data_IF_290449173381
#
_entry.id   IF_290449173381
#
_cell.length_a   1.000
_cell.length_b   1.000
_cell.length_c   1.000
_cell.angle_alpha   90.00
_cell.angle_beta   90.00
_cell.angle_gamma   90.00
#
_symmetry.space_group_name_H-M   'P 1'
#
loop_
_entity.id
_entity.type
_entity.pdbx_description
1 polymer ?
#
# COMPACT_ATOMS: atom_id res chain seq x y z
N UNK A 1 41.43 -17.54 85.98
CA UNK A 1 40.78 -18.05 84.81
C UNK A 1 39.67 -17.94 84.30
N UNK A 2 39.18 -17.25 85.79
CA UNK A 2 37.72 -16.21 85.18
C UNK A 2 37.77 -15.34 84.42
N UNK A 3 38.80 -14.16 84.10
CA UNK A 3 38.99 -13.21 83.55
C UNK A 3 39.81 -13.41 82.85
N UNK A 4 40.06 -13.82 81.89
CA UNK A 4 40.68 -14.60 80.83
C UNK A 4 38.93 -15.07 79.35
N UNK A 5 38.36 -15.48 80.18
CA UNK A 5 37.25 -16.24 79.27
C UNK A 5 36.35 -15.33 79.54
N UNK A 6 35.98 -13.76 80.39
CA UNK A 6 35.49 -12.34 79.76
C UNK A 6 36.21 -11.88 78.84
N UNK A 7 37.41 -11.77 78.88
CA UNK A 7 38.36 -11.03 77.61
C UNK A 7 38.17 -11.42 76.18
N UNK A 8 37.99 -13.26 76.34
CA UNK A 8 37.72 -13.91 75.08
C UNK A 8 36.25 -13.47 74.40
N UNK A 9 35.18 -13.39 76.04
CA UNK A 9 33.79 -13.03 75.29
C UNK A 9 33.80 -11.66 74.78
N UNK A 10 34.39 -10.92 75.31
CA UNK A 10 34.51 -9.78 74.53
C UNK A 10 34.77 -9.17 73.20
N UNK A 11 35.35 -9.80 72.87
CA UNK A 11 36.44 -9.67 71.45
C UNK A 11 35.36 -10.85 70.23
N UNK A 12 34.57 -11.65 71.17
CA UNK A 12 33.88 -11.91 69.63
C UNK A 12 32.54 -11.05 69.25
N UNK A 13 31.74 -9.66 70.32
CA UNK A 13 31.09 -8.84 69.81
C UNK A 13 31.30 -7.61 69.03
N UNK A 14 32.69 -7.54 68.93
CA UNK A 14 33.26 -6.23 67.48
C UNK A 14 33.45 -7.05 66.18
N UNK A 15 33.10 -8.38 66.05
CA UNK A 15 33.23 -8.86 64.70
C UNK A 15 31.69 -8.51 64.10
N UNK A 16 30.75 -7.78 64.19
CA UNK A 16 29.73 -7.34 63.56
C UNK A 16 29.88 -6.09 62.41
N UNK A 17 31.02 -5.43 61.85
CA UNK A 17 31.03 -4.09 61.44
C UNK A 17 30.20 -4.57 59.97
N UNK A 18 29.02 -4.70 59.68
CA UNK A 18 28.56 -4.65 57.99
C UNK A 18 28.75 -3.75 58.02
N UNK A 19 29.98 -3.25 56.67
CA UNK A 19 29.74 -2.54 56.11
C UNK A 19 28.54 -2.40 55.40
N UNK A 20 27.88 -1.47 55.77
CA UNK A 20 26.57 -1.33 54.46
C UNK A 20 27.01 -0.08 53.50
N UNK A 21 27.79 -0.79 52.37
CA UNK A 21 27.68 -0.26 51.18
C UNK A 21 26.63 0.14 51.11
N UNK A 22 26.43 1.33 51.09
CA UNK A 22 25.09 2.34 50.37
C UNK A 22 25.56 2.70 49.02
N UNK A 23 24.23 1.65 48.52
CA UNK A 23 24.50 2.13 46.72
C UNK A 23 24.18 3.59 46.56
N UNK A 24 25.73 4.01 45.78
CA UNK A 24 25.44 5.56 45.18
C UNK A 24 24.46 6.11 44.42
N UNK A 25 23.55 4.93 44.10
CA UNK A 25 22.46 5.50 43.02
C UNK A 25 21.57 4.22 43.21
N UNK A 26 20.38 4.99 43.04
CA UNK A 26 19.05 4.10 42.75
C UNK A 26 18.29 4.45 41.70
N UNK A 27 18.05 3.66 40.79
CA UNK A 27 17.36 3.78 39.34
C UNK A 27 16.73 2.22 38.86
N UNK A 28 15.50 2.42 38.16
CA UNK A 28 15.44 1.72 37.66
C UNK A 28 16.05 1.51 35.50
N UNK A 29 16.18 0.62 35.40
CA UNK A 29 16.44 0.25 33.67
C UNK A 29 15.06 0.60 32.71
N UNK A 30 14.76 1.40 31.91
CA UNK A 30 13.82 1.53 31.08
C UNK A 30 14.30 1.45 29.83
N UNK A 31 13.30 0.52 29.05
CA UNK A 31 13.45 0.93 27.38
C UNK A 31 12.57 1.45 26.86
N UNK A 32 12.99 1.70 25.80
CA UNK A 32 11.32 2.16 24.66
C UNK A 32 10.65 1.22 24.00
N UNK A 33 9.61 1.11 24.76
CA UNK A 33 8.45 -0.08 24.62
C UNK A 33 7.27 -0.01 23.23
N UNK A 34 7.60 -0.65 21.76
CA UNK A 34 6.74 -0.51 21.21
C UNK A 34 5.79 -1.94 20.94
N UNK A 35 4.26 -1.01 21.46
CA UNK A 35 2.85 -1.89 21.01
C UNK A 35 3.16 -2.11 19.44
N UNK A 36 3.10 -3.20 18.75
CA UNK A 36 2.46 -3.71 17.43
C UNK A 36 0.94 -3.77 17.43
N UNK A 37 0.63 -3.09 16.32
CA UNK A 37 -1.24 -2.85 16.55
C UNK A 37 -1.08 -3.97 15.03
N UNK A 38 -2.70 -4.29 14.47
CA UNK A 38 -2.85 -4.56 13.56
C UNK A 38 -3.30 -3.49 13.05
N UNK A 39 -2.78 -3.40 11.75
CA UNK A 39 -3.43 -2.48 10.93
C UNK A 39 -4.44 -2.86 9.18
N UNK A 40 -5.22 -3.93 9.79
CA UNK A 40 -6.18 -4.56 9.04
C UNK A 40 -6.89 -5.30 10.17
N UNK A 41 -8.37 -5.40 9.50
CA UNK A 41 -9.55 -6.64 10.08
C UNK A 41 -9.09 -7.83 9.35
N UNK A 42 -9.72 -8.75 10.11
CA UNK A 42 -9.62 -10.20 9.63
C UNK A 42 -9.30 -11.14 10.37
N UNK A 43 -9.31 -12.48 10.28
CA UNK A 43 -8.37 -13.54 11.21
C UNK A 43 -6.95 -13.64 10.97
N UNK A 44 -6.58 -14.04 12.23
CA UNK A 44 -4.97 -14.16 12.00
C UNK A 44 -4.35 -15.50 11.51
N UNK A 45 -4.20 -15.46 10.14
CA UNK A 45 -3.46 -17.07 9.60
C UNK A 45 -1.95 -17.52 10.37
N UNK A 46 -1.38 -16.86 10.37
CA UNK A 46 -0.38 -17.19 11.23
C UNK A 46 0.21 -15.75 12.17
N UNK A 47 1.08 -16.22 13.43
CA UNK A 47 1.68 -15.11 14.04
C UNK A 47 2.55 -15.67 14.76
N UNK A 48 3.85 -16.09 14.17
CA UNK A 48 4.79 -16.72 14.56
C UNK A 48 6.00 -16.02 15.13
N UNK A 49 5.47 -15.75 16.71
CA UNK A 49 6.47 -14.80 17.80
C UNK A 49 5.86 -15.71 19.17
N UNK A 50 7.06 -15.60 19.82
CA UNK A 50 6.62 -16.30 21.23
C UNK A 50 7.63 -15.03 22.32
N UNK A 51 7.24 -15.07 23.69
CA UNK A 51 7.59 -13.99 24.50
C UNK A 51 9.29 -14.27 24.81
N UNK A 52 10.12 -13.83 24.24
CA UNK A 52 11.42 -13.69 24.67
C UNK A 52 12.06 -13.76 23.61
N UNK A 53 11.21 -14.24 21.97
CA UNK A 53 12.06 -13.96 21.33
C UNK A 53 12.74 -13.23 20.50
N UNK A 54 13.67 -12.85 19.93
CA UNK A 54 14.65 -12.07 19.08
C UNK A 54 14.22 -11.85 17.86
N UNK A 55 13.60 -10.59 17.51
CA UNK A 55 13.03 -10.67 15.97
C UNK A 55 13.91 -9.38 15.62
N UNK A 56 14.66 -9.29 14.11
CA UNK A 56 15.12 -8.44 13.45
C UNK A 56 13.77 -7.90 12.93
N UNK A 57 14.21 -6.25 12.70
CA UNK A 57 13.57 -5.18 11.39
C UNK A 57 13.03 -5.67 10.18
N UNK A 58 12.27 -5.69 9.97
CA UNK A 58 11.74 -5.75 8.38
C UNK A 58 11.41 -7.26 8.49
N UNK A 59 11.74 -8.29 9.61
CA UNK A 59 11.22 -9.75 9.28
C UNK A 59 9.57 -10.02 9.54
N UNK A 60 9.04 -10.40 8.54
CA UNK A 60 7.52 -10.82 8.60
C UNK A 60 6.95 -12.18 9.60
N UNK A 61 6.06 -11.22 10.50
CA UNK A 61 6.16 -12.18 11.76
C UNK A 61 4.74 -12.51 11.81
N UNK A 62 3.51 -11.98 10.49
CA UNK A 62 2.45 -12.83 10.91
C UNK A 62 1.88 -12.65 9.62
N UNK A 63 0.69 -12.83 9.18
CA UNK A 63 -0.46 -12.70 8.29
C UNK A 63 -1.49 -12.41 8.69
N UNK A 64 -2.20 -11.73 8.25
CA UNK A 64 -3.86 -11.41 8.62
C UNK A 64 -4.62 -11.97 7.12
N UNK A 65 -5.77 -12.65 6.76
CA UNK A 65 -6.40 -13.30 6.14
C UNK A 65 -6.50 -12.15 5.05
N UNK A 66 -6.33 -12.29 3.90
CA UNK A 66 -6.15 -11.86 2.66
C UNK A 66 -7.39 -12.06 1.65
N UNK A 67 -7.94 -13.47 1.84
CA UNK A 67 -8.73 -13.52 0.85
C UNK A 67 -9.79 -12.34 0.04
N UNK A 68 -10.78 -12.19 1.06
CA UNK A 68 -11.43 -11.21 0.89
C UNK A 68 -11.22 -9.98 -0.30
N UNK A 69 -9.80 -9.49 0.21
CA UNK A 69 -9.17 -8.03 -0.44
C UNK A 69 -8.65 -8.41 -1.58
N UNK A 70 -8.11 -9.66 -1.88
CA UNK A 70 -7.79 -10.44 -3.13
C UNK A 70 -8.91 -10.63 -4.17
N UNK A 71 -10.22 -10.81 -3.49
CA UNK A 71 -11.42 -11.19 -4.54
C UNK A 71 -11.73 -9.77 -5.03
N UNK A 72 -11.65 -8.86 -4.48
CA UNK A 72 -11.91 -7.30 -4.39
C UNK A 72 -11.49 -6.82 -5.49
N UNK A 73 -10.08 -7.27 -5.62
CA UNK A 73 -8.96 -6.47 -6.42
C UNK A 73 -9.33 -7.18 -7.61
N UNK A 74 -9.41 -8.48 -7.54
CA UNK A 74 -9.68 -9.28 -9.02
C UNK A 74 -10.89 -8.83 -9.80
N UNK A 75 -12.31 -8.31 -8.84
CA UNK A 75 -13.30 -7.66 -9.46
C UNK A 75 -13.10 -6.29 -10.31
N UNK A 76 -11.72 -5.48 -9.33
CA UNK A 76 -11.74 -3.99 -9.99
C UNK A 76 -10.98 -4.42 -11.05
N UNK A 77 -9.94 -5.19 -11.31
CA UNK A 77 -9.21 -5.75 -12.39
C UNK A 77 -10.04 -5.86 -13.63
N UNK A 78 -11.00 -6.59 -13.31
CA UNK A 78 -11.71 -7.18 -14.25
C UNK A 78 -13.08 -6.05 -14.90
N UNK A 79 -13.20 -4.79 -13.94
CA UNK A 79 -13.74 -4.06 -14.45
C UNK A 79 -13.07 -2.98 -15.01
N UNK A 80 -11.78 -2.37 -14.63
CA UNK A 80 -10.70 -1.82 -15.42
C UNK A 80 -10.64 -2.57 -16.88
N UNK A 81 -10.65 -3.67 -17.35
CA UNK A 81 -9.94 -4.42 -18.56
C UNK A 81 -11.51 -3.95 -19.21
N UNK A 82 -13.04 -4.32 -18.81
CA UNK A 82 -13.86 -4.00 -18.79
C UNK A 82 -13.89 -2.72 -20.15
N UNK A 83 -13.80 -1.67 -18.83
CA UNK A 83 -13.71 -0.16 -19.25
C UNK A 83 -12.33 0.35 -20.60
N UNK A 84 -11.30 -0.24 -20.61
CA UNK A 84 -9.98 -0.50 -21.30
C UNK A 84 -10.67 -0.75 -22.76
N UNK A 85 -11.53 -2.16 -22.34
CA UNK A 85 -11.56 -2.59 -24.02
C UNK A 85 -12.81 -1.23 -24.82
N UNK A 86 -13.69 -0.27 -24.20
CA UNK A 86 -14.24 1.05 -24.95
C UNK A 86 -13.40 1.63 -25.75
N UNK A 87 -12.22 1.65 -25.24
CA UNK A 87 -10.77 2.66 -26.30
C UNK A 87 -10.51 1.82 -26.96
N UNK A 88 -10.19 0.78 -26.94
CA UNK A 88 -10.74 -0.02 -29.17
C UNK A 88 -11.77 -0.29 -29.68
N UNK A 89 -13.04 -0.36 -29.03
CA UNK A 89 -13.95 0.77 -29.97
C UNK A 89 -14.20 1.92 -30.92
N UNK A 90 -13.84 3.08 -29.68
CA UNK A 90 -13.86 4.29 -30.07
C UNK A 90 -12.48 4.39 -31.34
N UNK A 91 -11.15 3.71 -31.21
CA UNK A 91 -10.11 3.80 -32.05
C UNK A 91 -10.68 2.88 -33.25
N UNK A 92 -11.11 1.72 -33.48
CA UNK A 92 -11.37 1.29 -34.47
C UNK A 92 -12.69 2.38 -35.50
N UNK A 93 -13.61 2.45 -34.59
CA UNK A 93 -14.68 3.85 -35.32
C UNK A 93 -13.61 4.85 -35.94
N UNK A 94 -13.05 5.17 -35.35
CA UNK A 94 -11.70 6.36 -35.52
C UNK A 94 -11.06 6.45 -37.16
N UNK A 95 -10.94 5.02 -37.01
CA UNK A 95 -9.97 4.18 -38.30
C UNK A 95 -11.13 4.71 -39.49
N UNK A 96 -12.45 3.68 -39.69
CA UNK A 96 -13.05 3.48 -40.13
C UNK A 96 -13.26 4.79 -40.93
N UNK A 97 -13.61 6.23 -39.94
CA UNK A 97 -14.01 7.57 -40.60
C UNK A 97 -12.63 8.29 -41.23
N UNK A 98 -11.13 7.71 -40.58
CA UNK A 98 -10.36 8.28 -41.33
C UNK A 98 -10.08 7.23 -43.06
N UNK A 99 -10.87 6.31 -42.77
CA UNK A 99 -10.63 5.46 -44.51
C UNK A 99 -11.65 6.50 -45.66
N UNK A 100 -12.91 6.92 -44.31
CA UNK A 100 -14.11 7.49 -45.27
C UNK A 100 -13.52 9.22 -45.77
N UNK A 101 -12.72 9.54 -44.57
CA UNK A 101 -11.87 11.03 -45.22
C UNK A 101 -10.96 10.58 -46.33
N UNK A 102 -10.23 10.05 -46.10
CA UNK A 102 -8.98 9.62 -47.19
C UNK A 102 -9.66 9.67 -48.55
N UNK A 103 -11.13 9.18 -48.89
CA UNK A 103 -11.79 8.59 -50.12
C UNK A 103 -12.74 9.88 -50.41
N UNK A 104 -13.12 10.73 -49.37
CA UNK A 104 -13.70 11.98 -49.77
C UNK A 104 -12.62 13.07 -49.89
N UNK A 105 -11.42 13.04 -49.34
CA UNK A 105 -10.34 13.79 -49.91
C UNK A 105 -10.00 13.66 -51.53
N UNK A 106 -9.75 12.31 -52.09
CA UNK A 106 -9.72 11.76 -53.43
C UNK A 106 -10.14 12.49 -53.93
N UNK A 107 -11.89 12.20 -53.55
CA UNK A 107 -13.34 12.59 -54.58
C UNK A 107 -12.95 14.11 -54.46
N UNK A 108 -12.89 14.81 -53.35
CA UNK A 108 -12.71 16.78 -53.79
C UNK A 108 -11.12 17.15 -54.41
N UNK A 109 -10.23 16.28 -54.99
CA UNK A 109 -9.70 17.05 -55.42
C UNK A 109 -10.01 16.64 -56.99
N UNK A 110 -10.94 15.60 -57.19
CA UNK A 110 -11.20 14.97 -58.39
C UNK A 110 -11.87 16.37 -59.20
N UNK A 111 -12.92 16.79 -57.89
CA UNK A 111 -14.14 17.53 -58.21
C UNK A 111 -13.79 19.10 -58.35
N UNK A 112 -12.57 19.24 -57.64
CA UNK A 112 -12.05 20.66 -57.48
C UNK A 112 -10.84 20.80 -59.29
N UNK A 113 -10.22 19.87 -59.66
CA UNK A 113 -9.88 19.86 -60.60
C UNK A 113 -10.74 19.95 -61.72
N UNK A 114 -11.81 19.09 -62.35
CA UNK A 114 -12.93 19.00 -62.92
C UNK A 114 -13.56 20.69 -63.08
N UNK A 115 -13.59 21.30 -61.78
CA UNK A 115 -13.70 22.62 -61.76
C UNK A 115 -13.18 23.65 -62.33
N UNK A 116 -12.06 23.31 -62.79
CA UNK A 116 -11.19 24.52 -62.88
C UNK A 116 -10.64 24.57 -64.25
N UNK A 117 -11.42 23.20 -64.58
CA UNK A 117 -11.46 23.03 -66.04
C UNK A 117 -12.90 22.96 -66.86
N UNK A 118 -14.01 23.64 -66.17
CA UNK A 118 -15.31 24.14 -66.12
C UNK A 118 -16.27 22.80 -66.88
N UNK A 119 -15.79 21.59 -66.10
CA UNK A 119 -16.16 20.23 -66.20
C UNK A 119 -17.28 20.08 -64.74
N UNK A 120 -16.90 20.89 -63.86
CA UNK A 120 -17.96 20.51 -62.81
C UNK A 120 -18.54 21.79 -62.46
N UNK A 121 -19.42 22.10 -61.59
CA UNK A 121 -20.54 23.04 -61.29
C UNK A 121 -20.08 23.62 -59.49
N UNK A 122 -20.29 24.98 -59.34
CA UNK A 122 -19.93 25.52 -57.86
C UNK A 122 -20.47 24.50 -56.78
N UNK A 123 -21.93 24.58 -57.33
CA UNK A 123 -22.49 23.65 -56.35
C UNK A 123 -21.79 22.13 -55.76
N UNK A 124 -21.36 21.41 -56.98
CA UNK A 124 -21.00 20.06 -56.55
C UNK A 124 -19.19 20.04 -55.45
N UNK A 125 -18.61 21.26 -55.93
CA UNK A 125 -17.50 21.78 -54.88
C UNK A 125 -18.08 21.91 -53.86
N UNK A 126 -18.97 23.05 -53.65
CA UNK A 126 -19.62 23.01 -52.24
C UNK A 126 -20.12 22.01 -51.46
N UNK A 127 -21.05 20.91 -51.68
CA UNK A 127 -21.46 19.57 -51.60
C UNK A 127 -20.04 18.17 -51.03
N UNK A 128 -18.84 18.65 -51.75
CA UNK A 128 -17.52 18.02 -51.60
C UNK A 128 -16.78 18.45 -50.27
N UNK A 129 -17.18 19.91 -50.12
CA UNK A 129 -16.67 19.95 -49.25
C UNK A 129 -16.92 20.34 -48.28
N UNK A 130 -18.26 19.98 -47.86
CA UNK A 130 -19.31 20.24 -46.80
C UNK A 130 -19.06 18.79 -46.32
N UNK A 131 -19.08 17.78 -47.23
CA UNK A 131 -18.93 16.10 -46.24
C UNK A 131 -17.75 15.84 -46.40
N UNK A 132 -16.58 16.04 -46.67
CA UNK A 132 -15.21 16.31 -45.92
C UNK A 132 -15.03 17.03 -44.40
N UNK A 133 -16.13 18.31 -44.59
CA UNK A 133 -15.45 18.72 -43.41
C UNK A 133 -16.63 18.10 -42.04
N UNK A 134 -17.60 17.51 -42.47
CA UNK A 134 -18.45 16.68 -41.54
C UNK A 134 -17.73 15.51 -40.95
N UNK A 135 -17.37 14.96 -42.23
CA UNK A 135 -16.27 13.79 -41.62
C UNK A 135 -15.45 14.26 -40.75
N UNK A 136 -14.33 14.87 -40.98
CA UNK A 136 -13.55 15.92 -39.52
C UNK A 136 -14.31 16.00 -38.74
N UNK A 137 -15.11 16.66 -38.85
CA UNK A 137 -16.22 17.23 -37.23
C UNK A 137 -16.28 15.33 -36.72
N UNK A 138 -17.09 14.60 -37.29
CA UNK A 138 -16.71 13.45 -36.73
C UNK A 138 -15.94 12.66 -36.33
N UNK A 139 -14.67 12.74 -36.68
CA UNK A 139 -13.23 12.10 -36.06
C UNK A 139 -13.27 12.52 -35.09
N UNK A 140 -13.35 14.23 -34.97
CA UNK A 140 -12.65 15.14 -33.72
C UNK A 140 -13.78 14.49 -32.89
N UNK A 141 -14.85 14.71 -32.72
CA UNK A 141 -16.56 14.06 -31.70
C UNK A 141 -16.08 12.67 -31.35
N UNK A 142 -15.55 11.50 -31.90
CA UNK A 142 -15.14 10.13 -31.55
C UNK A 142 -13.83 10.56 -30.70
N UNK A 143 -12.97 11.07 -31.36
CA UNK A 143 -11.45 11.33 -30.48
C UNK A 143 -11.75 11.67 -29.01
N UNK A 144 -12.58 12.48 -28.86
CA UNK A 144 -13.40 12.72 -27.61
C UNK A 144 -13.18 11.87 -26.36
N UNK A 145 -14.31 10.79 -26.89
CA UNK A 145 -14.73 10.08 -26.37
C UNK A 145 -13.87 9.13 -25.68
N UNK A 146 -12.33 9.20 -25.94
CA UNK A 146 -11.58 8.38 -25.46
C UNK A 146 -10.98 8.73 -23.47
N UNK A 147 -11.11 10.37 -23.68
CA UNK A 147 -10.60 10.77 -21.98
C UNK A 147 -11.70 10.23 -21.50
N UNK A 148 -12.70 10.30 -21.51
CA UNK A 148 -13.44 9.64 -19.96
C UNK A 148 -13.53 8.31 -19.81
N UNK A 149 -13.14 7.39 -20.68
CA UNK A 149 -12.78 6.44 -20.96
C UNK A 149 -11.39 5.93 -20.27
N UNK A 150 -10.60 6.65 -20.52
CA UNK A 150 -8.79 6.78 -19.61
C UNK A 150 -9.63 7.38 -18.35
N UNK A 151 -10.20 8.16 -18.09
CA UNK A 151 -10.08 8.74 -16.40
C UNK A 151 -10.90 7.78 -15.97
N UNK A 152 -11.86 6.96 -16.64
CA UNK A 152 -12.55 5.91 -15.92
C UNK A 152 -11.55 4.60 -15.53
N UNK A 153 -10.69 4.16 -16.19
CA UNK A 153 -9.98 2.91 -16.10
C UNK A 153 -8.34 3.75 -15.24
N UNK A 154 -8.33 4.62 -15.26
CA UNK A 154 -7.59 5.36 -13.99
C UNK A 154 -8.47 5.01 -12.72
N UNK A 155 -9.27 5.78 -12.41
CA UNK A 155 -9.94 5.65 -11.53
C UNK A 155 -10.11 4.47 -10.67
N UNK A 156 -10.25 3.28 -11.68
CA UNK A 156 -9.79 1.69 -11.11
C UNK A 156 -8.22 1.41 -11.01
N UNK A 157 -7.53 1.49 -11.86
CA UNK A 157 -6.15 1.93 -10.67
C UNK A 157 -5.79 2.56 -9.51
N UNK A 158 -6.61 3.61 -9.06
CA UNK A 158 -6.05 3.89 -7.91
C UNK A 158 -7.08 3.37 -6.85
N UNK A 159 -7.76 2.62 -7.10
CA UNK A 159 -9.06 1.76 -5.91
C UNK A 159 -8.14 0.43 -6.38
N UNK A 160 -7.60 0.05 -7.45
CA UNK A 160 -6.07 -1.41 -7.14
C UNK A 160 -5.13 -0.88 -6.22
N UNK A 161 -4.49 -0.26 -5.80
CA UNK A 161 -3.75 0.59 -5.72
C UNK A 161 -4.01 0.55 -4.01
N UNK A 162 -5.42 1.11 -3.75
CA UNK A 162 -5.79 1.11 -2.41
C UNK A 162 -5.68 -0.27 -1.61
N UNK A 163 -6.75 -1.31 -2.60
CA UNK A 163 -6.52 -2.74 -2.37
C UNK A 163 -5.23 -3.06 -2.09
N UNK A 164 -4.06 -2.66 -3.18
CA UNK A 164 -2.52 -3.40 -3.00
C UNK A 164 -2.04 -3.00 -1.48
N UNK A 165 -2.68 -1.38 -1.05
CA UNK A 165 -1.87 -1.16 0.21
C UNK A 165 -2.86 -2.14 1.66
N UNK A 166 -3.64 -2.52 1.91
CA UNK A 166 -4.57 -2.73 2.39
C UNK A 166 -4.23 -4.11 2.29
N UNK A 167 -3.84 -5.23 1.39
CA UNK A 167 -3.28 -6.61 1.61
C UNK A 167 -1.77 -6.54 2.00
N UNK A 168 -0.97 -4.79 1.56
CA UNK A 168 0.13 -5.14 2.51
C UNK A 168 0.23 -5.17 3.83
N UNK A 169 -0.40 -4.29 4.31
CA UNK A 169 -1.17 -4.00 5.54
C UNK A 169 -1.62 -5.21 6.38
N UNK A 170 -2.03 -6.51 5.94
CA UNK A 170 -2.33 -7.60 6.37
C UNK A 170 -0.89 -8.42 6.54
N UNK A 171 0.60 -8.27 5.84
CA UNK A 171 1.50 -8.89 6.83
C UNK A 171 2.04 -7.61 7.77
N UNK A 172 2.10 -8.73 8.82
CA UNK A 172 2.76 -8.09 10.12
C UNK A 172 4.29 -8.37 10.09
N UNK A 173 4.66 -7.18 9.87
CA UNK A 173 6.30 -6.87 9.70
C UNK A 173 6.63 -6.12 10.89
N UNK A 174 8.00 -6.60 11.95
CA UNK A 174 8.17 -6.31 12.88
C UNK A 174 9.12 -4.74 12.69
N UNK A 175 8.84 -4.14 13.80
CA UNK A 175 9.26 -2.08 12.95
C UNK A 175 10.61 -1.91 13.39
N UNK A 176 10.99 -3.10 14.82
CA UNK A 176 12.50 -2.50 15.49
C UNK A 176 13.37 -3.74 15.24
N UNK A 177 14.26 -4.14 15.34
CA UNK A 177 14.87 -5.18 16.00
C UNK A 177 14.53 -5.37 17.50
N UNK A 178 14.68 -6.29 18.48
CA UNK A 178 14.34 -6.45 19.62
C UNK A 178 13.42 -7.38 20.14
N UNK A 179 13.45 -7.70 21.70
CA UNK A 179 12.89 -8.82 22.05
C UNK A 179 11.17 -8.72 22.27
N UNK A 180 10.42 -9.63 22.13
CA UNK A 180 9.12 -9.99 22.24
C UNK A 180 9.04 -9.72 24.06
N UNK A 181 8.46 -8.78 24.03
CA UNK A 181 7.67 -8.36 26.08
C UNK A 181 6.72 -9.45 25.98
N UNK A 182 5.48 -9.51 25.13
CA UNK A 182 3.82 -9.84 25.64
C UNK A 182 3.68 -9.99 24.12
N UNK A 183 3.02 -11.00 24.12
CA UNK A 183 2.31 -11.71 22.91
C UNK A 183 0.17 -11.12 23.19
N UNK A 184 -0.27 -10.41 22.52
CA UNK A 184 -1.54 -10.21 22.84
C UNK A 184 -2.61 -10.97 21.85
N UNK A 185 -2.27 -11.34 20.98
CA UNK A 185 -2.84 -12.32 19.92
C UNK A 185 -2.41 -13.76 19.85
N UNK A 186 -3.19 -14.48 19.64
CA UNK A 186 -2.77 -15.64 18.77
C UNK A 186 -3.68 -16.22 17.92
N UNK A 187 -2.84 -17.27 16.80
CA UNK A 187 -3.51 -17.60 15.10
C UNK A 187 -4.60 -17.91 15.32
N UNK A 188 -5.22 -18.16 14.37
CA UNK A 188 -7.18 -18.01 13.91
C UNK A 188 -7.76 -17.34 15.10
N UNK A 189 -7.28 -16.21 15.94
CA UNK A 189 -8.12 -14.89 16.74
C UNK A 189 -8.38 -13.93 15.41
N UNK A 190 -9.49 -13.40 15.63
CA UNK A 190 -10.00 -12.36 14.57
C UNK A 190 -9.37 -11.01 15.15
N UNK A 191 -8.52 -10.28 14.36
CA UNK A 191 -8.32 -8.76 14.74
C UNK A 191 -8.99 -7.74 14.46
N UNK A 192 -8.71 -6.28 14.76
CA UNK A 192 -9.31 -5.73 13.94
C UNK A 192 -8.37 -4.38 13.96
N UNK A 193 -8.42 -3.64 13.16
CA UNK A 193 -8.05 -2.35 13.26
C UNK A 193 -7.57 -1.24 14.55
N UNK A 194 -6.19 -1.33 14.91
CA UNK A 194 -5.79 -0.80 16.34
C UNK A 194 -5.43 -1.66 17.13
N UNK A 195 -6.02 -2.94 17.68
CA UNK A 195 -5.92 -4.21 18.38
C UNK A 195 -4.63 -4.42 18.03
N UNK A 196 -3.74 -4.36 19.62
CA UNK A 196 -2.42 -4.86 19.78
C UNK A 196 -2.16 -6.45 19.85
N UNK A 197 -1.38 -6.91 19.17
CA UNK A 197 -0.78 -8.17 18.24
C UNK A 197 0.30 -8.17 19.50
N UNK A 198 1.66 -7.91 19.74
CA UNK A 198 2.30 -8.40 20.54
C UNK A 198 2.99 -6.98 20.80
N UNK A 199 4.47 -6.69 21.90
CA UNK A 199 4.98 -5.56 22.64
C UNK A 199 6.32 -5.88 22.41
N UNK A 200 6.97 -5.18 22.02
CA UNK A 200 8.77 -5.43 21.59
C UNK A 200 9.46 -4.26 22.16
N UNK A 201 10.72 -4.52 22.30
CA UNK A 201 11.84 -3.35 22.97
C UNK A 201 13.23 -3.80 22.93
N UNK A 202 14.10 -2.93 22.07
CA UNK A 202 15.23 -3.24 21.67
C UNK A 202 16.08 -3.30 23.50
N UNK A 203 16.42 -4.28 24.37
CA UNK A 203 17.23 -4.43 25.36
C UNK A 203 18.27 -4.14 25.27
N UNK A 204 19.38 -4.32 23.89
CA UNK A 204 20.43 -3.78 23.93
C UNK A 204 20.76 -2.88 24.52
N UNK A 205 19.73 -1.61 24.40
CA UNK A 205 19.82 -0.21 24.94
C UNK A 205 18.86 0.54 25.70
N UNK A 206 19.17 0.09 27.19
CA UNK A 206 18.49 0.61 28.15
C UNK A 206 18.81 1.84 29.13
N UNK A 207 18.25 2.91 29.14
CA UNK A 207 18.25 4.18 30.08
C UNK A 207 18.33 3.79 31.40
N UNK A 208 19.39 4.05 32.43
CA UNK A 208 19.18 3.99 34.08
C UNK A 208 18.33 5.24 34.07
N UNK A 209 17.06 5.34 34.74
CA UNK A 209 16.49 6.56 35.28
C UNK A 209 16.76 6.14 36.84
N UNK A 210 17.59 7.58 37.20
CA UNK A 210 17.94 8.01 38.22
C UNK A 210 16.95 8.73 39.57
#
# INVERSE_FOLDING_TARGET
>A
MKNIALLVLAMFIISCNKNNEKADAYGNFETTEITVSSESNGKIEFLNLEEGDVVEKGKTVGLIDTLQLYYTKMQLIASQKTVSSKSGNVLSQKQVLQEQLKTAKIEQTRIKNMFSENAATKRQVDEINGKVKVIEEQIKGVGTQNAPIKNEANSFSVQIEKINDQIKKCNLVNPIKGTVLTKYAEPNEVTTFGKPLYKIANLEEMNLRV
#
